data_IF_542245489761
#
_entry.id   IF_542245489761
#
_cell.length_a   1.000
_cell.length_b   1.000
_cell.length_c   1.000
_cell.angle_alpha   90.00
_cell.angle_beta   90.00
_cell.angle_gamma   90.00
#
_symmetry.space_group_name_H-M   'P 1'
#
loop_
_entity.id
_entity.type
_entity.pdbx_description
1 polymer ?
#
# COMPACT_ATOMS: atom_id res chain seq x y z
N UNK A 1 -26.52 18.37 8.23
CA UNK A 1 -25.15 18.40 7.65
C UNK A 1 -24.57 17.32 6.99
N UNK A 2 -25.13 16.96 5.90
CA UNK A 2 -24.60 15.60 5.06
C UNK A 2 -23.99 15.44 3.83
N UNK A 3 -24.00 17.28 3.23
CA UNK A 3 -23.42 17.44 1.62
C UNK A 3 -22.36 17.73 1.73
N UNK A 4 -21.83 17.64 2.88
CA UNK A 4 -20.31 17.89 2.79
C UNK A 4 -19.32 17.02 2.99
N UNK A 5 -19.59 15.50 2.92
CA UNK A 5 -19.22 14.10 3.55
C UNK A 5 -18.31 13.71 2.24
N UNK A 6 -17.17 13.76 1.96
CA UNK A 6 -16.18 13.34 0.36
C UNK A 6 -16.91 12.36 -0.44
N UNK A 7 -17.22 12.12 -1.62
CA UNK A 7 -17.97 11.59 -2.15
C UNK A 7 -17.50 11.30 -3.60
N UNK A 8 -17.41 10.03 -3.92
CA UNK A 8 -16.37 9.64 -5.30
C UNK A 8 -17.93 8.84 -5.72
N UNK A 9 -17.97 9.26 -7.02
CA UNK A 9 -18.89 8.49 -7.88
C UNK A 9 -18.37 7.51 -9.38
N UNK A 10 -18.46 6.55 -9.03
CA UNK A 10 -18.11 5.67 -10.33
C UNK A 10 -19.59 5.03 -10.83
N UNK A 11 -19.74 5.75 -12.25
CA UNK A 11 -21.04 5.15 -12.77
C UNK A 11 -22.47 5.82 -11.88
N UNK A 12 -23.25 4.27 -12.16
CA UNK A 12 -23.97 4.57 -10.89
C UNK A 12 -23.69 4.58 -9.06
N UNK A 13 -22.83 4.41 -9.11
CA UNK A 13 -22.15 3.56 -7.49
C UNK A 13 -21.58 5.22 -6.83
N UNK A 14 -21.98 5.36 -5.55
CA UNK A 14 -21.08 6.52 -4.65
C UNK A 14 -20.36 5.95 -3.52
N UNK A 15 -19.46 6.29 -3.28
CA UNK A 15 -18.69 6.13 -2.73
C UNK A 15 -18.12 6.73 -1.67
N UNK A 16 -18.63 6.47 -0.43
CA UNK A 16 -18.28 7.10 0.84
C UNK A 16 -17.29 6.60 2.11
N UNK A 17 -16.63 7.40 2.79
CA UNK A 17 -15.58 6.76 3.67
C UNK A 17 -16.02 5.41 4.12
N UNK A 18 -16.99 5.03 4.44
CA UNK A 18 -17.42 4.01 5.38
C UNK A 18 -18.97 3.39 4.70
N UNK A 19 -19.19 3.63 3.43
CA UNK A 19 -20.19 2.64 2.63
C UNK A 19 -20.39 2.89 0.92
N UNK A 20 -20.60 2.68 0.42
CA UNK A 20 -21.09 2.62 -0.86
C UNK A 20 -22.61 2.83 -1.29
N UNK A 21 -23.59 3.89 -1.79
CA UNK A 21 -24.69 3.74 -1.99
C UNK A 21 -25.11 3.28 -3.70
N UNK A 22 -25.77 2.38 -3.86
CA UNK A 22 -26.29 1.82 -5.16
C UNK A 22 -27.74 2.27 -5.41
N UNK A 23 -28.20 3.14 -6.19
CA UNK A 23 -29.16 3.90 -6.30
C UNK A 23 -29.82 2.73 -7.53
N UNK A 24 -31.29 2.62 -7.10
CA UNK A 24 -31.72 1.67 -7.84
C UNK A 24 -31.31 0.34 -8.04
N UNK A 25 -31.48 -0.38 -9.36
CA UNK A 25 -30.58 -1.60 -9.93
C UNK A 25 -29.91 -1.28 -11.04
N UNK A 26 -28.57 -1.05 -10.86
CA UNK A 26 -27.48 -1.20 -11.69
C UNK A 26 -27.40 -2.40 -12.67
N UNK A 27 -27.70 -2.31 -14.21
CA UNK A 27 -27.24 -3.37 -14.46
C UNK A 27 -25.89 -4.10 -14.42
N UNK A 28 -26.08 -5.42 -14.26
CA UNK A 28 -24.32 -6.16 -13.88
C UNK A 28 -23.24 -5.90 -14.15
N UNK A 29 -23.25 -5.48 -15.72
CA UNK A 29 -21.94 -5.38 -16.14
C UNK A 29 -21.57 -3.90 -15.07
N UNK A 30 -22.58 -3.04 -15.35
CA UNK A 30 -21.68 -1.84 -14.28
C UNK A 30 -21.00 -1.92 -12.91
N UNK A 31 -21.10 -3.22 -12.34
CA UNK A 31 -20.65 -3.43 -11.36
C UNK A 31 -19.16 -3.48 -11.25
N UNK A 32 -18.53 -3.98 -12.29
CA UNK A 32 -17.06 -4.82 -12.35
C UNK A 32 -15.97 -3.47 -11.90
N UNK A 33 -15.98 -2.24 -13.02
CA UNK A 33 -15.36 -0.74 -12.74
C UNK A 33 -15.39 -0.74 -11.14
N UNK A 34 -16.44 -0.23 -10.51
CA UNK A 34 -16.47 0.15 -9.47
C UNK A 34 -15.69 -0.86 -7.93
N UNK A 35 -16.17 -2.51 -8.47
CA UNK A 35 -15.58 -3.03 -7.56
C UNK A 35 -13.87 -3.42 -7.29
N UNK A 36 -13.69 -2.97 -9.00
CA UNK A 36 -12.32 -3.07 -8.90
C UNK A 36 -11.30 -1.87 -8.44
N UNK A 37 -12.32 -0.75 -8.74
CA UNK A 37 -11.57 0.45 -8.44
C UNK A 37 -11.52 -0.01 -6.79
N UNK A 38 -12.49 -0.38 -5.86
CA UNK A 38 -12.73 -0.83 -4.56
C UNK A 38 -11.61 -1.07 -4.04
N UNK A 39 -11.23 -2.54 -4.51
CA UNK A 39 -10.25 -3.56 -4.10
C UNK A 39 -8.71 -2.41 -4.56
N UNK A 40 -8.80 -1.85 -5.91
CA UNK A 40 -7.89 -0.95 -6.13
C UNK A 40 -7.32 -0.02 -4.37
N UNK A 41 -8.16 0.72 -4.53
CA UNK A 41 -7.92 1.46 -3.35
C UNK A 41 -7.60 0.84 -1.94
N UNK A 42 -8.35 -0.11 -1.86
CA UNK A 42 -7.70 -1.24 -0.68
C UNK A 42 -5.89 -1.40 -0.46
N UNK A 43 -5.79 -1.56 -1.91
CA UNK A 43 -4.35 -2.18 -1.78
C UNK A 43 -3.15 -1.20 -2.01
N UNK A 44 -3.72 0.21 -3.23
CA UNK A 44 -3.01 0.95 -3.23
C UNK A 44 -2.81 1.93 -2.52
N UNK A 45 -3.49 2.46 -1.03
CA UNK A 45 -4.04 3.55 -0.41
C UNK A 45 -2.43 3.32 0.81
N UNK A 46 -2.22 2.35 1.12
CA UNK A 46 -0.69 2.40 1.69
C UNK A 46 0.47 2.80 1.06
N UNK A 47 0.56 2.81 0.00
CA UNK A 47 1.70 3.20 -0.83
C UNK A 47 1.27 5.23 -1.83
N UNK A 48 0.38 5.01 -1.53
CA UNK A 48 -0.26 6.61 -2.56
C UNK A 48 0.29 7.58 -0.86
N UNK A 49 -0.20 7.48 0.45
CA UNK A 49 0.00 8.05 1.62
C UNK A 49 1.95 7.91 1.54
N UNK A 50 2.29 7.19 1.41
CA UNK A 50 3.75 6.62 1.65
C UNK A 50 4.18 7.54 0.52
N UNK A 51 3.92 7.20 -0.32
CA UNK A 51 4.61 8.61 -1.61
C UNK A 51 4.26 9.75 -1.53
N UNK A 52 3.36 10.66 -1.42
CA UNK A 52 2.53 11.51 -0.77
C UNK A 52 3.43 11.97 0.61
N UNK A 53 3.60 11.13 1.49
CA UNK A 53 5.01 11.62 2.13
C UNK A 53 5.92 12.02 1.83
N UNK A 54 6.69 10.74 1.14
CA UNK A 54 7.99 11.34 0.49
C UNK A 54 8.22 12.13 -0.11
N UNK A 55 7.59 12.14 -1.31
CA UNK A 55 7.04 13.47 -2.17
C UNK A 55 7.32 14.41 -1.52
N UNK A 56 6.46 15.10 -0.70
CA UNK A 56 5.78 16.21 0.01
C UNK A 56 7.15 16.46 0.75
N UNK A 57 7.97 15.73 1.95
CA UNK A 57 8.72 16.20 2.59
C UNK A 57 9.94 16.42 1.72
N UNK A 58 10.25 15.79 0.44
CA UNK A 58 11.37 15.78 -0.33
C UNK A 58 10.85 17.29 -1.20
N UNK A 59 9.75 17.93 -1.53
CA UNK A 59 9.48 19.40 -2.77
C UNK A 59 9.66 20.37 -1.27
N UNK A 60 8.96 19.84 0.14
CA UNK A 60 8.51 21.41 0.80
C UNK A 60 9.05 21.11 2.23
N UNK A 61 10.01 20.10 2.57
CA UNK A 61 10.77 19.98 3.21
C UNK A 61 9.70 19.93 5.18
N UNK A 62 10.26 21.52 5.96
CA UNK A 62 9.28 21.64 7.09
C UNK A 62 8.00 21.49 7.42
N UNK A 63 7.40 22.74 5.80
CA UNK A 63 6.26 23.07 5.76
C UNK A 63 5.15 21.86 5.27
N UNK A 64 5.82 20.48 4.48
CA UNK A 64 4.75 19.82 4.76
C UNK A 64 4.67 18.85 5.97
N UNK A 65 5.66 18.67 6.65
CA UNK A 65 5.45 18.71 8.03
C UNK A 65 4.26 19.01 8.80
N UNK A 66 3.11 20.20 8.77
CA UNK A 66 2.48 21.04 9.10
C UNK A 66 1.26 20.29 8.39
N UNK A 67 1.23 20.06 7.47
CA UNK A 67 -0.16 19.21 6.35
C UNK A 67 0.07 17.81 6.94
N UNK A 68 1.27 17.24 6.82
CA UNK A 68 1.44 15.97 7.40
C UNK A 68 0.46 15.82 9.08
N UNK A 69 1.00 16.62 10.11
CA UNK A 69 0.48 16.51 11.78
C UNK A 69 -0.75 17.09 11.84
N UNK A 70 -1.43 17.70 11.23
CA UNK A 70 -2.75 17.71 10.76
C UNK A 70 -3.58 16.53 10.14
N UNK A 71 -3.18 16.54 9.68
CA UNK A 71 -3.78 14.85 8.96
C UNK A 71 -3.98 13.68 9.10
N UNK A 72 -3.07 13.25 9.73
CA UNK A 72 -1.91 11.91 9.74
C UNK A 72 -1.41 11.57 11.00
N UNK A 73 -1.50 10.56 11.76
CA UNK A 73 -0.67 9.82 13.14
C UNK A 73 0.94 10.28 12.72
N UNK A 74 1.74 10.69 14.06
CA UNK A 74 3.39 10.42 13.49
C UNK A 74 3.27 8.79 13.19
N UNK A 75 2.51 7.95 13.84
CA UNK A 75 3.12 6.57 13.90
C UNK A 75 2.65 6.05 12.20
N UNK A 76 1.32 6.78 11.61
CA UNK A 76 1.01 6.17 10.15
C UNK A 76 2.12 7.17 9.10
N UNK A 77 2.72 8.49 9.41
CA UNK A 77 3.69 9.00 8.95
C UNK A 77 5.32 7.98 9.08
N UNK A 78 5.66 7.45 9.77
CA UNK A 78 6.63 6.70 10.06
C UNK A 78 6.16 5.25 9.36
N UNK A 79 5.22 4.48 9.47
CA UNK A 79 4.85 2.92 8.78
C UNK A 79 5.18 3.22 7.69
N UNK A 80 4.24 4.19 6.99
CA UNK A 80 4.11 4.40 5.64
C UNK A 80 5.41 4.85 4.68
N UNK A 81 5.41 5.98 5.23
CA UNK A 81 6.92 6.89 4.58
C UNK A 81 8.03 5.70 4.21
N UNK A 82 8.24 5.32 5.33
CA UNK A 82 9.00 4.14 5.79
C UNK A 82 9.16 2.99 4.60
N UNK A 83 8.37 2.24 4.20
CA UNK A 83 8.15 0.91 3.65
C UNK A 83 8.07 1.62 1.95
N UNK A 84 7.68 3.08 1.75
CA UNK A 84 7.31 3.10 0.48
C UNK A 84 8.66 4.18 -0.07
N UNK A 85 9.66 4.42 0.75
CA UNK A 85 10.97 4.91 0.71
C UNK A 85 12.12 3.96 0.33
N UNK A 86 11.47 2.78 1.17
CA UNK A 86 12.65 1.76 1.12
C UNK A 86 12.35 0.75 0.07
N UNK A 87 10.77 -0.17 -0.36
CA UNK A 87 10.52 -0.73 -1.52
C UNK A 87 10.12 0.21 -2.66
N UNK A 88 10.92 0.74 -3.81
CA UNK A 88 10.67 1.66 -4.56
C UNK A 88 9.36 1.15 -5.96
N UNK A 89 9.10 1.62 -6.69
CA UNK A 89 7.69 0.96 -7.38
C UNK A 89 8.14 0.40 -8.22
N UNK A 90 9.18 0.00 -8.80
CA UNK A 90 9.90 -0.87 -9.64
C UNK A 90 10.03 -2.24 -8.98
N UNK A 91 10.20 -2.21 -7.89
CA UNK A 91 10.18 -3.80 -6.85
C UNK A 91 8.56 -4.38 -6.53
N UNK A 92 7.75 -3.04 -6.41
CA UNK A 92 6.42 -3.52 -6.12
C UNK A 92 5.34 -4.02 -6.91
N UNK A 93 4.73 -5.52 -6.39
CA UNK A 93 4.03 -5.89 -6.98
C UNK A 93 2.63 -5.88 -6.75
N UNK A 94 1.82 -5.32 -7.38
CA UNK A 94 0.00 -4.98 -7.10
C UNK A 94 -0.96 -6.27 -6.87
N UNK A 95 -0.48 -7.71 -6.96
CA UNK A 95 -0.82 -8.87 -6.59
C UNK A 95 -0.61 -8.94 -5.20
N UNK A 96 0.78 -8.48 -4.64
CA UNK A 96 0.98 -8.55 -3.29
C UNK A 96 0.36 -7.59 -2.31
N UNK A 97 0.15 -7.91 -1.17
CA UNK A 97 -0.29 -7.17 -0.17
C UNK A 97 0.43 -6.22 0.32
N UNK A 98 0.53 -4.87 0.86
CA UNK A 98 1.43 -3.89 1.26
C UNK A 98 2.34 -4.41 2.69
N UNK A 99 1.57 -5.36 3.94
CA UNK A 99 2.45 -6.18 4.31
C UNK A 99 3.60 -7.15 3.68
N UNK A 100 3.12 -7.96 2.97
CA UNK A 100 4.12 -8.42 2.15
C UNK A 100 5.43 -7.88 1.79
N UNK A 101 5.32 -6.89 1.41
CA UNK A 101 6.27 -5.90 0.91
C UNK A 101 6.94 -4.95 2.63
N UNK A 102 6.23 -4.61 3.65
CA UNK A 102 6.73 -4.27 4.93
C UNK A 102 7.73 -5.48 5.55
N UNK A 103 7.66 -6.58 4.82
CA UNK A 103 8.56 -8.02 5.24
C UNK A 103 9.90 -7.78 4.90
N UNK A 104 9.75 -7.36 3.40
CA UNK A 104 10.91 -6.81 2.75
C UNK A 104 11.81 -6.09 2.80
N UNK A 105 11.38 -5.15 3.60
CA UNK A 105 11.74 -3.38 3.19
C UNK A 105 12.94 -3.64 3.59
N UNK A 106 13.80 -4.34 4.50
CA UNK A 106 14.90 -3.87 5.21
C UNK A 106 15.85 -4.66 4.32
N UNK A 107 15.47 -5.25 3.56
CA UNK A 107 16.75 -5.91 2.24
C UNK A 107 17.09 -4.92 1.48
N UNK A 108 18.23 -5.44 0.81
CA UNK A 108 18.78 -4.81 -0.78
C UNK A 108 17.69 -4.91 -1.78
N UNK A 109 17.58 -3.99 -2.59
CA UNK A 109 16.70 -3.92 -3.75
C UNK A 109 16.54 -5.04 -4.46
N UNK A 110 18.16 -6.13 -4.51
CA UNK A 110 17.78 -7.36 -5.30
C UNK A 110 17.05 -8.15 -4.80
N UNK A 111 16.86 -8.54 -3.27
CA UNK A 111 16.70 -9.66 -2.05
C UNK A 111 15.10 -9.28 -2.09
N UNK A 112 14.72 -8.02 -1.86
CA UNK A 112 13.35 -7.28 -2.27
C UNK A 112 12.53 -8.00 -3.90
N UNK A 113 13.16 -7.53 -4.71
CA UNK A 113 12.66 -8.17 -6.23
C UNK A 113 12.80 -10.10 -6.37
N UNK A 114 13.31 -10.08 -5.48
CA UNK A 114 13.70 -12.05 -5.44
C UNK A 114 12.82 -12.48 -4.35
N UNK A 115 12.47 -12.68 -3.63
CA UNK A 115 11.83 -12.79 -2.61
C UNK A 115 10.30 -12.70 -3.01
N UNK A 116 9.86 -11.13 -3.45
CA UNK A 116 8.79 -11.07 -3.52
C UNK A 116 8.24 -11.81 -4.91
N UNK A 117 9.37 -11.86 -6.02
CA UNK A 117 8.60 -12.74 -6.88
C UNK A 117 8.52 -13.83 -6.60
N UNK A 118 9.10 -15.03 -5.57
CA UNK A 118 8.77 -16.15 -5.48
C UNK A 118 7.72 -16.21 -4.03
N UNK A 119 7.24 -15.05 -3.35
CA UNK A 119 6.11 -14.76 -2.92
C UNK A 119 4.98 -14.98 -3.64
N UNK A 120 5.07 -14.19 -4.90
CA UNK A 120 4.10 -14.17 -5.59
C UNK A 120 3.62 -15.49 -7.06
N UNK A 121 4.93 -16.17 -7.21
CA UNK A 121 4.52 -17.62 -8.08
C UNK A 121 4.39 -18.75 -6.74
N UNK A 122 4.78 -18.47 -5.61
CA UNK A 122 4.42 -19.44 -5.01
C UNK A 122 3.31 -19.42 -4.06
N UNK A 123 2.51 -18.41 -4.49
CA UNK A 123 1.41 -18.01 -3.50
C UNK A 123 1.48 -17.78 -1.72
N UNK A 124 2.70 -17.00 -1.58
CA UNK A 124 2.94 -16.94 -0.09
C UNK A 124 2.47 -15.53 0.20
N UNK A 125 2.01 -15.85 1.90
CA UNK A 125 0.88 -14.68 2.37
C UNK A 125 2.32 -14.06 3.04
N UNK A 126 1.62 -12.85 3.51
CA UNK A 126 2.71 -11.81 4.47
C UNK A 126 3.69 -12.80 5.29
N UNK A 127 2.68 -13.78 6.33
CA UNK A 127 3.32 -14.16 7.37
C UNK A 127 4.42 -15.33 6.84
N UNK A 128 4.03 -16.02 5.73
CA UNK A 128 5.02 -16.95 4.86
C UNK A 128 6.25 -16.19 4.19
N UNK A 129 5.86 -15.12 4.09
CA UNK A 129 7.27 -14.40 3.40
C UNK A 129 7.83 -14.27 4.87
N UNK A 130 6.89 -13.43 5.78
CA UNK A 130 8.13 -12.71 7.19
C UNK A 130 9.09 -13.72 7.15
N UNK A 131 8.23 -15.56 7.19
CA UNK A 131 9.29 -16.19 8.13
C UNK A 131 10.88 -16.87 6.29
N UNK A 132 10.02 -16.48 5.69
CA UNK A 132 11.11 -16.81 4.57
C UNK A 132 11.99 -15.68 4.30
N UNK A 133 11.44 -14.47 4.92
CA UNK A 133 12.90 -13.21 5.04
C UNK A 133 14.03 -13.66 6.11
N UNK A 134 13.52 -14.08 6.84
CA UNK A 134 14.09 -14.47 8.51
C UNK A 134 15.02 -15.56 8.01
N UNK A 135 14.20 -16.50 7.17
CA UNK A 135 15.26 -18.03 6.84
C UNK A 135 16.21 -17.19 6.34
N UNK A 136 16.25 -16.66 5.05
CA UNK A 136 16.85 -15.62 4.47
C UNK A 136 17.91 -14.97 4.90
N UNK A 137 17.79 -14.02 5.67
CA UNK A 137 18.91 -13.11 6.66
C UNK A 137 19.47 -13.67 7.36
N UNK A 138 18.80 -14.51 8.21
CA UNK A 138 20.22 -16.20 8.61
C UNK A 138 21.18 -16.70 7.77
N UNK A 139 20.31 -17.20 6.71
CA UNK A 139 21.49 -18.03 6.16
C UNK A 139 22.53 -16.65 5.65
N UNK A 140 22.18 -15.54 5.17
CA UNK A 140 23.31 -14.75 5.28
C UNK A 140 24.62 -14.29 5.41
N UNK A 141 23.87 -13.79 6.84
CA UNK A 141 25.12 -14.07 8.19
C UNK A 141 25.97 -15.33 8.65
N UNK A 142 25.26 -16.03 8.20
CA UNK A 142 26.08 -17.76 8.38
C UNK A 142 27.25 -17.72 7.38
N UNK A 143 26.83 -16.95 6.04
CA UNK A 143 28.24 -16.89 5.33
C UNK A 143 29.30 -16.32 4.98
N UNK A 144 28.44 -15.45 6.15
CA UNK A 144 29.75 -13.99 6.14
C UNK A 144 30.65 -14.39 7.27
N UNK A 145 30.39 -14.84 8.14
CA UNK A 145 31.30 -15.31 9.31
C UNK A 145 31.62 -16.99 9.04
#
# INVERSE_FOLDING_TARGET
>A
MADDEPKIQLGPFRFRPASVEVPGRPPLPQWKGPLEFALWCQRASPWWIGDMINAGESLFGEEFGEVCGSTLSTEMVSRYASVARRVPPENRRPALSWSAHAAVARLSPADQRRLLAAAEREGWNSDDLHKKVREFVAAQEDKQN
#
